data_IF_099394662869
#
_entry.id   IF_099394662869
#
_cell.length_a   1.000
_cell.length_b   1.000
_cell.length_c   1.000
_cell.angle_alpha   90.00
_cell.angle_beta   90.00
_cell.angle_gamma   90.00
#
_symmetry.space_group_name_H-M   'P 1'
#
loop_
_entity.id
_entity.type
_entity.pdbx_description
1 polymer ?
#
# COMPACT_ATOMS: atom_id res chain seq x y z
N UNK A 1 19.71 -60.65 16.36
CA UNK A 1 20.66 -60.73 14.79
C UNK A 1 19.96 -59.93 13.93
N UNK A 2 20.36 -58.77 13.07
CA UNK A 2 22.00 -58.70 12.67
C UNK A 2 22.24 -57.59 12.32
N UNK A 3 22.56 -56.78 12.70
CA UNK A 3 24.19 -56.80 13.27
C UNK A 3 25.12 -55.38 12.99
N UNK A 4 26.12 -55.14 13.57
CA UNK A 4 27.20 -53.61 13.11
C UNK A 4 26.66 -52.51 12.84
N UNK A 5 26.98 -52.06 14.16
CA UNK A 5 28.45 -51.26 14.61
C UNK A 5 28.88 -50.10 14.01
N UNK A 6 30.01 -48.91 14.59
CA UNK A 6 30.34 -48.40 14.69
C UNK A 6 30.50 -47.09 13.85
N UNK A 7 30.35 -45.76 14.35
CA UNK A 7 31.30 -44.48 14.26
C UNK A 7 32.73 -44.38 14.25
N UNK A 8 33.43 -43.23 13.97
CA UNK A 8 33.21 -41.81 13.88
C UNK A 8 33.90 -40.85 12.82
N UNK A 9 33.65 -39.31 13.36
CA UNK A 9 34.73 -38.39 13.07
C UNK A 9 34.30 -37.31 12.17
N UNK A 10 33.89 -36.11 12.50
CA UNK A 10 34.55 -34.75 12.57
C UNK A 10 35.69 -34.55 10.67
N UNK A 11 35.73 -32.98 10.33
CA UNK A 11 35.63 -31.97 10.79
C UNK A 11 35.60 -31.12 9.65
N UNK A 12 34.86 -29.77 10.11
CA UNK A 12 35.03 -28.35 9.13
C UNK A 12 36.08 -28.21 7.47
N UNK A 13 35.44 -27.63 6.89
CA UNK A 13 36.09 -26.58 6.07
C UNK A 13 35.11 -25.45 5.04
N UNK A 14 34.47 -24.57 5.45
CA UNK A 14 34.77 -23.28 4.95
C UNK A 14 35.07 -22.87 3.55
N UNK A 15 33.78 -22.27 3.64
CA UNK A 15 33.94 -20.82 2.47
C UNK A 15 35.27 -20.56 1.97
N UNK A 16 35.04 -19.98 0.45
CA UNK A 16 36.16 -19.16 -0.42
C UNK A 16 34.72 -18.35 -0.71
N UNK A 17 35.21 -16.97 -0.53
CA UNK A 17 34.64 -15.89 -0.76
C UNK A 17 35.33 -15.75 -2.14
N UNK A 18 34.45 -14.54 -3.29
CA UNK A 18 35.04 -13.29 -4.02
C UNK A 18 34.70 -14.10 -5.60
N UNK A 19 34.31 -13.13 -5.82
CA UNK A 19 34.49 -12.89 -7.57
C UNK A 19 33.64 -12.91 -8.42
N UNK A 20 32.79 -12.29 -8.92
CA UNK A 20 32.28 -12.19 -10.22
C UNK A 20 33.17 -11.71 -11.23
N UNK A 21 33.13 -11.88 -12.22
CA UNK A 21 32.81 -10.51 -13.51
C UNK A 21 32.31 -11.67 -15.05
N UNK A 22 31.26 -11.69 -15.43
CA UNK A 22 30.55 -11.60 -16.30
C UNK A 22 31.00 -12.15 -17.46
N UNK A 23 29.99 -13.40 -18.06
CA UNK A 23 29.65 -13.86 -18.68
C UNK A 23 28.90 -13.33 -19.52
N UNK A 24 28.88 -13.03 -20.80
CA UNK A 24 27.77 -12.13 -21.71
C UNK A 24 26.67 -13.25 -22.55
N UNK A 25 25.63 -13.82 -22.10
CA UNK A 25 24.78 -14.28 -22.44
C UNK A 25 23.91 -13.77 -23.15
N UNK A 26 24.02 -13.79 -24.48
CA UNK A 26 22.52 -13.03 -25.20
C UNK A 26 21.58 -12.83 -24.28
N UNK A 27 20.77 -11.55 -24.49
CA UNK A 27 19.76 -11.67 -23.38
C UNK A 27 18.54 -11.86 -24.59
N UNK A 28 17.74 -12.62 -24.19
CA UNK A 28 16.51 -13.37 -24.14
C UNK A 28 15.48 -12.69 -23.54
N UNK A 29 15.55 -11.15 -24.18
CA UNK A 29 14.16 -10.48 -23.40
C UNK A 29 12.75 -11.31 -23.52
N UNK A 30 12.66 -11.99 -22.65
CA UNK A 30 11.26 -12.94 -22.42
C UNK A 30 10.35 -11.59 -22.38
N UNK A 31 9.73 -11.43 -23.35
CA UNK A 31 8.41 -10.33 -23.29
C UNK A 31 7.52 -11.15 -22.21
N UNK A 32 8.29 -10.70 -20.53
CA UNK A 32 7.21 -11.41 -19.98
C UNK A 32 5.87 -10.12 -20.08
N UNK A 33 4.80 -11.16 -20.32
CA UNK A 33 3.38 -10.24 -20.93
C UNK A 33 3.02 -8.87 -19.45
N UNK A 34 3.61 -7.78 -19.85
CA UNK A 34 3.36 -6.50 -18.25
C UNK A 34 1.92 -6.71 -18.03
N UNK A 35 1.48 -7.38 -18.90
CA UNK A 35 -0.43 -7.02 -18.15
C UNK A 35 -0.71 -8.04 -17.02
N UNK A 36 0.03 -8.94 -17.03
CA UNK A 36 -0.24 -10.22 -15.84
C UNK A 36 0.23 -9.92 -14.57
N UNK A 37 0.92 -8.28 -14.09
CA UNK A 37 1.25 -8.11 -12.64
C UNK A 37 0.06 -7.61 -12.10
N UNK A 38 -0.32 -7.92 -10.65
CA UNK A 38 -1.36 -7.93 -10.37
C UNK A 38 -1.38 -6.49 -9.50
N UNK A 39 0.37 -5.99 -8.96
CA UNK A 39 0.61 -4.89 -8.78
C UNK A 39 0.18 -3.26 -10.26
N UNK A 40 -0.12 -3.66 -10.83
CA UNK A 40 -0.38 -2.79 -11.76
C UNK A 40 -1.96 -2.71 -12.06
N UNK A 41 -2.55 -3.13 -11.26
CA UNK A 41 -4.01 -3.86 -11.50
C UNK A 41 -4.66 -2.01 -11.08
N UNK A 42 -5.45 -1.20 -11.78
CA UNK A 42 -5.82 0.21 -10.91
C UNK A 42 -7.14 -0.35 -9.85
N UNK A 43 -7.00 0.46 -8.73
CA UNK A 43 -7.85 0.19 -7.39
C UNK A 43 -8.03 1.96 -6.96
N UNK A 44 -9.17 2.09 -6.58
CA UNK A 44 -9.71 3.27 -6.11
C UNK A 44 -8.97 3.44 -4.48
N UNK A 45 -7.91 4.03 -4.38
CA UNK A 45 -7.39 3.77 -2.91
C UNK A 45 -8.70 4.67 -1.83
N UNK A 46 -9.49 5.81 -2.22
CA UNK A 46 -9.91 6.58 -1.37
C UNK A 46 -11.37 7.11 -1.91
N UNK A 47 -12.21 6.98 -1.47
CA UNK A 47 -13.28 8.21 -1.89
C UNK A 47 -13.70 9.39 -0.29
N UNK A 48 -13.49 10.33 -1.28
CA UNK A 48 -13.44 11.54 0.21
C UNK A 48 -15.19 12.29 -0.16
N UNK A 49 -16.24 12.61 0.78
CA UNK A 49 -17.24 13.12 0.71
C UNK A 49 -17.23 14.91 1.18
N UNK A 50 -17.57 15.34 0.61
CA UNK A 50 -17.02 17.28 1.02
C UNK A 50 -18.87 17.64 0.62
N UNK A 51 -18.90 18.53 1.75
CA UNK A 51 -20.65 18.84 0.95
C UNK A 51 -20.20 20.45 1.85
N UNK A 52 -19.99 21.68 0.80
CA UNK A 52 -20.03 22.82 1.51
C UNK A 52 -21.06 23.52 1.28
N UNK A 53 -21.54 24.12 2.54
CA UNK A 53 -22.95 25.09 2.87
C UNK A 53 -22.51 26.21 2.67
N UNK A 54 -21.32 27.18 2.62
CA UNK A 54 -21.45 28.15 2.56
C UNK A 54 -21.68 29.21 4.04
N UNK A 55 -22.09 28.91 4.78
CA UNK A 55 -22.50 29.38 6.08
C UNK A 55 -22.35 28.98 7.18
N UNK A 56 -22.49 29.10 8.47
CA UNK A 56 -22.65 28.76 9.77
C UNK A 56 -23.63 28.51 10.66
N UNK A 57 -23.81 27.25 11.64
CA UNK A 57 -24.86 26.82 12.11
C UNK A 57 -25.79 25.77 11.51
N UNK A 58 -27.12 25.92 11.34
CA UNK A 58 -28.05 24.54 11.82
C UNK A 58 -27.76 23.97 10.11
N UNK A 59 -27.81 24.84 8.69
CA UNK A 59 -27.45 24.22 8.01
C UNK A 59 -26.20 22.89 7.89
N UNK A 60 -24.72 23.64 8.14
CA UNK A 60 -23.80 22.56 8.87
C UNK A 60 -24.15 21.47 9.72
N UNK A 61 -24.29 21.89 10.54
CA UNK A 61 -25.44 20.83 11.50
C UNK A 61 -26.27 19.24 10.73
N UNK A 62 -26.84 19.77 9.86
CA UNK A 62 -27.66 19.01 9.32
C UNK A 62 -26.88 18.15 8.41
N UNK A 63 -26.35 19.01 7.46
CA UNK A 63 -24.95 18.21 6.48
C UNK A 63 -24.14 17.18 7.05
N UNK A 64 -23.74 17.51 8.48
CA UNK A 64 -23.16 16.59 8.72
C UNK A 64 -23.96 15.36 9.54
N UNK A 65 -24.84 15.18 9.71
CA UNK A 65 -25.65 14.09 10.24
C UNK A 65 -26.12 13.56 8.90
N UNK A 66 -26.35 14.06 7.75
CA UNK A 66 -26.71 13.01 5.79
C UNK A 66 -25.16 12.32 6.10
N UNK A 67 -24.33 12.90 5.92
CA UNK A 67 -22.78 12.42 5.77
C UNK A 67 -22.58 11.12 6.98
N UNK A 68 -23.15 11.52 8.15
CA UNK A 68 -23.42 10.27 8.83
C UNK A 68 -23.71 8.91 8.78
N UNK A 69 -25.10 9.34 8.37
CA UNK A 69 -25.81 8.65 7.59
C UNK A 69 -25.87 7.49 6.63
N UNK A 70 -25.18 8.50 5.49
CA UNK A 70 -24.50 7.78 4.52
C UNK A 70 -23.40 7.07 4.48
N UNK A 71 -22.11 7.25 5.17
CA UNK A 71 -20.89 6.78 5.52
C UNK A 71 -20.62 6.16 6.70
N UNK A 72 -21.64 6.01 7.98
CA UNK A 72 -21.36 5.36 9.23
C UNK A 72 -20.33 5.90 10.15
N UNK A 73 -19.46 7.08 9.54
CA UNK A 73 -18.36 7.40 10.41
C UNK A 73 -18.73 9.22 10.76
N UNK A 74 -18.38 9.52 11.54
CA UNK A 74 -18.20 11.19 12.11
C UNK A 74 -17.34 11.64 11.10
N UNK A 75 -17.76 12.78 10.63
CA UNK A 75 -17.26 13.51 9.64
C UNK A 75 -16.40 14.75 10.63
N UNK A 76 -15.67 14.97 9.55
CA UNK A 76 -14.54 16.45 10.12
C UNK A 76 -15.09 17.87 10.08
N UNK A 77 -14.87 18.81 10.48
CA UNK A 77 -15.78 19.94 10.29
C UNK A 77 -14.27 21.13 9.81
N UNK A 78 -14.54 21.51 8.43
CA UNK A 78 -13.74 22.34 8.31
C UNK A 78 -14.04 23.86 8.32
N UNK A 79 -12.81 24.61 8.58
CA UNK A 79 -13.14 26.10 8.91
C UNK A 79 -12.54 26.75 8.26
N UNK A 80 -13.05 28.03 7.59
CA UNK A 80 -13.10 28.99 6.96
C UNK A 80 -11.59 29.54 7.01
N UNK A 81 -10.60 29.69 5.75
CA UNK A 81 -9.32 30.45 5.93
C UNK A 81 -9.23 31.87 6.06
N UNK A 82 -10.13 32.82 5.14
CA UNK A 82 -10.27 33.88 4.79
C UNK A 82 -11.79 34.54 5.09
N UNK A 83 -11.95 35.62 5.39
CA UNK A 83 -13.19 36.07 5.80
C UNK A 83 -13.97 36.60 3.72
N UNK A 84 -14.80 36.41 3.25
CA UNK A 84 -15.43 36.71 2.16
C UNK A 84 -16.66 37.33 2.23
N UNK A 85 -16.52 38.84 2.17
CA UNK A 85 -18.13 39.38 2.65
C UNK A 85 -19.04 39.40 1.98
N UNK A 86 -19.43 38.69 0.63
CA UNK A 86 -20.54 38.19 0.11
C UNK A 86 -20.82 36.60 0.83
N UNK A 87 -20.23 35.82 1.13
CA UNK A 87 -20.24 34.58 2.24
C UNK A 87 -20.99 34.61 3.52
N UNK A 88 -22.20 34.89 3.55
CA UNK A 88 -23.24 35.38 4.91
C UNK A 88 -22.33 35.09 6.13
#
# INVERSE_FOLDING_TARGET
MTGRKANPATTATKSPTKAAPKTATTGRVVKKDKSKNVMRDLRIRKLCLNICVGESGDRLTRASKVLEQLTGQTPVFSKARYTVRSFG
#
